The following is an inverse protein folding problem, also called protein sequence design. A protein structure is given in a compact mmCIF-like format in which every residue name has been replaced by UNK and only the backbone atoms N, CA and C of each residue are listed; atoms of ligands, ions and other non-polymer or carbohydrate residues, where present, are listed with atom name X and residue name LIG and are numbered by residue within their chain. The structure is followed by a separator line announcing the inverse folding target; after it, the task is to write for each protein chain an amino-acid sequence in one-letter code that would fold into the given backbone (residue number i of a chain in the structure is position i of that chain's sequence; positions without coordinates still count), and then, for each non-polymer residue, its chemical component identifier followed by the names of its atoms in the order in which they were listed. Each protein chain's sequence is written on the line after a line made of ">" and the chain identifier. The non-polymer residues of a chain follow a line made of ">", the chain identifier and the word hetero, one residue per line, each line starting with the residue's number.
data_IF_270106632254
#
_entry.id   IF_270106632254
#
_cell.length_a   1.000
_cell.length_b   1.000
_cell.length_c   1.000
_cell.angle_alpha   90.00
_cell.angle_beta   90.00
_cell.angle_gamma   90.00
#
_symmetry.space_group_name_H-M   'P 1'
#
loop_
_entity.id
_entity.type
_entity.pdbx_description
1 polymer ?
#
# COMPACT_ATOMS: atom_id res chain seq x y z
N UNK A 1 -44.86 -39.07 -20.04
CA UNK A 1 -43.33 -38.08 -21.04
C UNK A 1 -43.30 -37.51 -19.11
N UNK A 2 -42.34 -38.06 -17.96
CA UNK A 2 -42.27 -37.02 -17.20
C UNK A 2 -40.59 -36.75 -16.68
N UNK A 3 -39.53 -36.20 -17.51
CA UNK A 3 -38.65 -36.31 -17.45
C UNK A 3 -37.92 -34.89 -17.49
N UNK A 4 -39.20 -33.39 -17.61
CA UNK A 4 -38.65 -32.38 -18.20
C UNK A 4 -38.65 -31.63 -16.35
N UNK A 5 -39.74 -31.88 -15.57
CA UNK A 5 -40.13 -31.20 -14.57
C UNK A 5 -38.56 -31.60 -13.49
N UNK A 6 -37.76 -32.45 -13.56
CA UNK A 6 -36.83 -32.90 -12.44
C UNK A 6 -35.66 -31.90 -12.78
N UNK A 7 -35.67 -31.48 -14.12
CA UNK A 7 -34.48 -30.36 -14.83
C UNK A 7 -34.27 -29.13 -14.56
N UNK A 8 -35.96 -28.95 -14.28
CA UNK A 8 -35.88 -27.54 -14.06
C UNK A 8 -35.95 -26.83 -12.44
N UNK A 9 -36.02 -28.34 -11.52
CA UNK A 9 -35.70 -27.86 -10.49
C UNK A 9 -34.71 -28.20 -9.67
N UNK A 10 -33.95 -28.71 -10.18
CA UNK A 10 -32.31 -28.99 -10.41
C UNK A 10 -31.60 -27.42 -10.55
N UNK A 11 -32.12 -26.85 -11.50
CA UNK A 11 -31.23 -25.46 -11.49
C UNK A 11 -32.16 -24.15 -10.91
N UNK A 12 -33.22 -24.36 -10.45
CA UNK A 12 -33.86 -23.56 -9.55
C UNK A 12 -32.86 -23.62 -8.14
N UNK A 13 -32.53 -24.45 -7.81
CA UNK A 13 -31.42 -24.72 -6.67
C UNK A 13 -30.13 -24.36 -6.88
N UNK A 14 -29.27 -24.68 -7.66
CA UNK A 14 -28.32 -24.50 -8.13
C UNK A 14 -27.71 -23.01 -8.27
N UNK A 15 -28.26 -21.50 -8.29
CA UNK A 15 -28.19 -20.81 -8.97
C UNK A 15 -27.73 -19.49 -7.58
N UNK A 16 -27.37 -19.43 -6.51
CA UNK A 16 -27.23 -18.60 -5.84
C UNK A 16 -26.40 -18.83 -5.23
N UNK A 17 -24.96 -18.97 -5.99
CA UNK A 17 -23.55 -18.74 -5.32
C UNK A 17 -23.53 -17.15 -5.02
N UNK A 18 -23.49 -17.34 -3.33
CA UNK A 18 -23.86 -16.29 -2.86
C UNK A 18 -22.71 -14.71 -3.48
N UNK A 19 -23.46 -13.82 -3.62
CA UNK A 19 -22.68 -12.65 -3.94
C UNK A 19 -21.37 -12.31 -2.93
N UNK A 20 -20.25 -12.40 -2.80
CA UNK A 20 -19.27 -12.11 -2.33
C UNK A 20 -19.50 -10.73 -1.78
N UNK A 21 -19.47 -10.42 -1.38
CA UNK A 21 -19.62 -9.09 -0.54
C UNK A 21 -18.43 -8.06 -1.38
N UNK A 22 -18.76 -6.70 -1.24
CA UNK A 22 -17.86 -5.84 -1.47
C UNK A 22 -16.69 -6.01 -0.98
N UNK A 23 -15.42 -6.06 -2.72
CA UNK A 23 -13.81 -6.24 -2.60
C UNK A 23 -13.46 -4.78 -1.70
N UNK A 24 -11.70 -5.07 -0.91
CA UNK A 24 -11.16 -3.94 -0.58
C UNK A 24 -11.34 -3.30 -0.89
N UNK A 25 -11.09 -3.09 -2.76
CA UNK A 25 -11.04 -2.29 -3.59
C UNK A 25 -12.59 -1.46 -3.64
N UNK A 26 -13.36 -2.13 -3.50
CA UNK A 26 -14.86 -1.67 -3.74
C UNK A 26 -15.26 -0.45 -2.51
N UNK A 27 -14.87 -0.96 -1.37
CA UNK A 27 -14.22 0.03 -0.04
C UNK A 27 -13.85 1.18 0.08
N UNK A 28 -12.41 0.88 -0.70
CA UNK A 28 -11.19 2.06 -1.09
C UNK A 28 -11.74 3.11 -1.82
N UNK A 29 -12.51 2.56 -3.01
CA UNK A 29 -13.20 3.39 -3.79
C UNK A 29 -14.70 4.60 -2.46
N UNK A 30 -15.39 3.29 -2.44
CA UNK A 30 -16.51 4.33 -2.16
C UNK A 30 -16.22 5.06 -1.13
N UNK A 31 -14.98 4.97 0.41
CA UNK A 31 -14.57 5.64 1.30
C UNK A 31 -14.04 7.09 0.60
N UNK A 32 -13.04 6.59 -0.48
CA UNK A 32 -12.32 7.65 -1.20
C UNK A 32 -13.74 9.19 -1.75
N UNK A 33 -14.70 8.45 -2.35
CA UNK A 33 -16.01 8.79 -2.84
C UNK A 33 -16.66 9.73 -1.61
N UNK A 34 -16.55 9.56 -0.67
CA UNK A 34 -17.17 9.93 1.05
C UNK A 34 -16.13 11.05 1.42
N UNK A 35 -15.08 10.80 1.12
CA UNK A 35 -13.68 11.89 1.33
C UNK A 35 -13.83 13.19 0.17
N UNK A 36 -14.19 12.98 -0.66
CA UNK A 36 -14.34 13.61 -1.80
C UNK A 36 -12.81 13.73 -2.55
N UNK A 37 -12.07 12.42 -2.37
CA UNK A 37 -10.74 12.43 -2.73
C UNK A 37 -10.71 11.33 -4.33
N UNK A 38 -10.05 11.87 -5.51
CA UNK A 38 -9.85 11.11 -6.25
C UNK A 38 -8.46 10.35 -6.34
N UNK A 39 -8.15 8.84 -7.02
CA UNK A 39 -7.18 8.29 -7.35
C UNK A 39 -6.95 7.99 -8.37
N UNK A 40 -5.68 7.93 -8.40
CA UNK A 40 -4.67 7.40 -9.88
C UNK A 40 -5.05 5.93 -10.16
N UNK A 41 -4.44 5.21 -8.86
CA UNK A 41 -4.67 3.62 -9.36
C UNK A 41 -5.85 2.82 -9.29
N UNK A 42 -6.69 2.94 -8.88
CA UNK A 42 -7.82 2.88 -8.02
C UNK A 42 -7.56 2.54 -6.73
N UNK A 43 -6.61 2.56 -6.05
CA UNK A 43 -6.51 2.85 -4.94
C UNK A 43 -5.28 1.62 -4.20
N UNK A 44 -4.89 0.74 -5.42
CA UNK A 44 -3.94 -0.16 -5.49
C UNK A 44 -2.64 -0.34 -5.52
N UNK A 45 -1.65 0.68 -6.23
CA UNK A 45 -0.52 1.00 -5.54
C UNK A 45 0.07 -0.17 -5.40
N UNK A 46 0.17 -1.09 -5.93
CA UNK A 46 0.58 -2.39 -6.05
C UNK A 46 1.12 -2.81 -4.55
N UNK A 47 0.27 -2.61 -3.76
CA UNK A 47 -0.30 -3.14 -2.43
C UNK A 47 -1.22 -4.17 -2.11
N UNK A 48 -1.03 -5.24 -1.28
CA UNK A 48 -2.52 -5.74 -0.94
C UNK A 48 -3.49 -5.25 -0.57
N UNK A 49 -4.98 -5.39 -0.67
CA UNK A 49 -5.98 -4.58 -0.79
C UNK A 49 -6.20 -4.43 0.48
N UNK A 50 -5.92 -5.10 1.62
CA UNK A 50 -5.94 -5.02 3.16
C UNK A 50 -4.93 -4.23 3.40
N UNK A 51 -3.62 -3.80 3.49
CA UNK A 51 -2.85 -2.90 3.80
C UNK A 51 -3.03 -1.73 2.58
N UNK A 52 -3.75 -1.63 1.77
CA UNK A 52 -4.49 -0.15 0.91
C UNK A 52 -4.87 -0.07 1.95
N UNK A 53 -6.57 -0.11 2.21
CA UNK A 53 -7.28 0.30 3.08
C UNK A 53 -6.61 1.05 4.18
N UNK A 54 -5.44 -0.03 5.03
CA UNK A 54 -4.96 0.95 6.69
C UNK A 54 -4.64 1.85 6.31
N UNK A 55 -3.96 1.93 5.27
CA UNK A 55 -2.84 3.21 5.04
C UNK A 55 -4.13 4.21 4.50
N UNK A 56 -4.68 4.32 3.41
CA UNK A 56 -5.72 5.28 2.91
C UNK A 56 -6.18 5.64 4.20
N UNK A 57 -6.73 4.83 5.12
CA UNK A 57 -8.24 5.20 6.08
C UNK A 57 -6.49 6.23 7.18
N UNK A 58 -5.64 5.91 7.58
CA UNK A 58 -4.02 6.60 8.37
C UNK A 58 -4.32 7.90 8.09
N UNK A 59 -4.19 7.66 6.48
CA UNK A 59 -4.12 9.59 6.24
C UNK A 59 -5.47 10.21 6.01
N UNK A 60 -6.49 9.38 5.94
CA UNK A 60 -7.79 10.27 6.00
C UNK A 60 -7.80 10.58 4.42
N UNK A 61 -7.83 9.62 3.21
CA UNK A 61 -7.81 10.08 2.05
C UNK A 61 -7.32 11.34 1.54
N UNK A 62 -5.98 12.34 2.15
CA UNK A 62 -5.13 13.14 1.91
C UNK A 62 -3.78 13.02 1.53
N UNK A 63 -3.18 14.01 0.57
CA UNK A 63 -1.78 13.46 0.83
C UNK A 63 -0.96 14.06 1.68
N UNK A 64 -0.13 13.25 2.06
CA UNK A 64 0.38 13.36 3.59
C UNK A 64 1.21 14.71 3.43
N UNK A 65 1.12 14.98 2.11
CA UNK A 65 2.28 16.57 2.45
C UNK A 65 1.82 17.84 1.48
N UNK A 66 1.04 17.75 0.98
CA UNK A 66 0.28 19.03 0.80
C UNK A 66 -1.19 19.13 1.05
N UNK A 67 -2.07 17.65 1.54
CA UNK A 67 -3.01 17.97 1.80
C UNK A 67 -4.13 17.70 0.76
N UNK A 68 -3.63 17.58 -0.26
CA UNK A 68 -5.02 17.77 -1.02
C UNK A 68 -5.60 16.02 -1.31
N UNK A 69 -7.07 16.09 -1.81
CA UNK A 69 -7.65 14.90 -1.81
C UNK A 69 -7.87 14.65 -3.41
N UNK A 70 -6.85 14.78 -4.06
CA UNK A 70 -7.40 14.66 -6.10
C UNK A 70 -5.41 14.08 -6.31
N UNK A 71 -5.99 13.30 -7.04
CA UNK A 71 -4.52 12.15 -8.02
C UNK A 71 -4.24 11.75 -6.75
N UNK A 72 -4.88 10.97 -5.91
CA UNK A 72 -3.76 10.24 -4.70
C UNK A 72 -3.57 8.99 -5.39
N UNK A 73 -2.01 8.32 -4.93
CA UNK A 73 -1.33 7.31 -5.31
C UNK A 73 -1.02 6.86 -3.88
N UNK A 74 -1.06 5.48 -3.75
CA UNK A 74 0.33 4.90 -3.11
C UNK A 74 1.59 4.84 -3.52
N UNK A 75 2.84 5.27 -2.17
CA UNK A 75 4.19 5.60 -2.43
C UNK A 75 4.78 5.08 -1.69
N UNK A 76 5.98 3.91 -1.84
CA UNK A 76 6.87 3.28 -1.50
C UNK A 76 8.03 4.47 -0.57
N UNK A 77 7.90 4.32 0.36
CA UNK A 77 9.09 5.28 0.64
C UNK A 77 10.81 5.01 0.94
N UNK A 78 10.96 3.66 1.02
CA UNK A 78 11.89 2.75 0.87
C UNK A 78 12.38 2.73 -0.37
N UNK A 79 11.80 2.87 -1.43
CA UNK A 79 11.95 2.87 -3.22
C UNK A 79 12.78 4.48 -3.05
N UNK A 80 13.01 5.45 -2.11
CA UNK A 80 13.97 6.64 -2.23
C UNK A 80 15.09 6.64 -1.17
N UNK A 81 16.05 6.11 -1.25
CA UNK A 81 17.03 5.04 -0.83
C UNK A 81 18.24 6.87 -0.26
N UNK A 82 16.90 7.73 0.55
CA UNK A 82 17.36 9.00 0.89
C UNK A 82 18.31 9.00 2.02
N UNK A 83 17.81 8.05 3.10
CA UNK A 83 18.45 7.85 3.98
C UNK A 83 18.73 5.98 4.19
N UNK A 84 19.88 5.90 5.06
CA UNK A 84 20.32 5.06 5.37
C UNK A 84 19.02 3.87 6.37
N UNK A 85 18.10 4.13 7.03
CA UNK A 85 17.00 3.68 6.89
C UNK A 85 15.89 3.58 6.16
N UNK A 86 15.66 4.31 5.09
CA UNK A 86 15.00 3.87 3.78
C UNK A 86 15.28 3.03 2.92
N UNK A 87 17.06 2.93 2.75
CA UNK A 87 17.44 1.55 2.27
C UNK A 87 17.27 0.27 3.04
N UNK A 88 17.32 0.55 3.92
CA UNK A 88 16.87 -0.87 4.92
C UNK A 88 15.40 -1.56 5.01
N UNK A 89 14.83 -0.49 5.25
CA UNK A 89 13.25 -0.45 4.85
C UNK A 89 12.58 -1.14 3.48
N UNK A 90 13.66 -0.83 2.18
CA UNK A 90 13.31 -1.31 0.84
C UNK A 90 11.83 -1.36 0.68
N UNK A 91 11.29 -2.53 -0.67
CA UNK A 91 10.28 -2.45 -0.72
C UNK A 91 9.00 -3.23 0.35
N UNK A 92 10.01 -3.25 1.67
CA UNK A 92 8.77 -3.64 2.49
C UNK A 92 7.38 -2.87 2.59
N UNK A 93 6.63 -4.38 2.24
CA UNK A 93 5.03 -3.96 2.43
C UNK A 93 4.45 -3.49 3.95
N UNK A 94 4.88 -2.69 4.32
CA UNK A 94 4.03 -2.35 5.60
C UNK A 94 3.60 -1.12 5.87
N UNK A 95 2.97 -0.63 6.21
CA UNK A 95 1.84 0.55 6.98
C UNK A 95 2.56 1.98 6.92
N UNK A 96 3.76 1.66 7.71
CA UNK A 96 4.95 2.69 7.72
C UNK A 96 5.66 3.24 6.42
N UNK A 97 5.73 2.07 6.29
CA UNK A 97 6.83 2.13 4.54
C UNK A 97 6.01 2.76 3.75
N UNK A 98 4.69 2.85 3.44
CA UNK A 98 3.50 3.52 2.88
C UNK A 98 3.19 5.17 2.80
N UNK A 99 2.88 6.00 2.07
CA UNK A 99 2.50 7.04 2.24
C UNK A 99 1.55 7.21 1.24
N UNK A 100 0.32 8.33 1.11
CA UNK A 100 -0.76 8.98 0.43
C UNK A 100 0.40 10.14 -0.29
N UNK A 101 0.01 9.93 -1.35
CA UNK A 101 0.75 11.39 -2.20
C UNK A 101 -0.25 11.74 -3.14
N UNK A 102 -0.17 12.64 -3.69
CA UNK A 102 -0.35 12.81 -4.81
C UNK A 102 0.34 12.89 -6.11
N UNK A 103 -0.22 12.88 -7.24
CA UNK A 103 0.49 12.88 -8.48
C UNK A 103 1.58 13.70 -8.50
N UNK A 104 1.56 14.96 -8.39
CA UNK A 104 2.83 16.32 -8.00
C UNK A 104 3.08 16.31 -6.88
N UNK A 105 3.16 15.50 -5.90
CA UNK A 105 4.14 15.37 -4.58
C UNK A 105 4.46 14.18 -5.00
N UNK A 106 3.77 13.13 -5.43
CA UNK A 106 4.75 11.77 -5.85
C UNK A 106 5.97 12.21 -6.92
N UNK A 107 5.64 12.26 -8.15
CA UNK A 107 6.87 13.16 -8.84
C UNK A 107 7.99 14.29 -8.53
N UNK A 108 7.47 15.27 -7.56
CA UNK A 108 8.11 15.86 -6.70
C UNK A 108 9.31 14.90 -5.80
N UNK A 109 8.79 13.92 -5.52
CA UNK A 109 9.62 12.69 -4.41
C UNK A 109 10.71 12.18 -5.31
N UNK A 110 10.24 11.72 -6.58
CA UNK A 110 11.28 11.21 -7.27
C UNK A 110 12.31 11.85 -8.18
N UNK A 111 11.91 13.04 -8.75
CA UNK A 111 12.61 13.74 -8.83
C UNK A 111 14.01 14.54 -8.15
N UNK A 112 13.66 14.88 -6.94
CA UNK A 112 14.83 14.72 -5.91
C UNK A 112 15.75 13.75 -5.99
N UNK A 113 14.81 12.65 -6.08
CA UNK A 113 15.67 11.21 -5.60
C UNK A 113 16.94 11.25 -7.07
N UNK A 114 16.35 11.50 -7.99
CA UNK A 114 17.27 11.75 -9.30
C UNK A 114 18.31 12.18 -9.58
N UNK A 115 17.87 13.94 -8.77
CA UNK A 115 18.74 15.00 -8.55
C UNK A 115 19.72 14.76 -7.98
N UNK A 116 19.58 13.96 -6.78
CA UNK A 116 20.68 13.46 -6.29
C UNK A 116 21.24 12.50 -6.55
N UNK A 117 21.15 11.58 -7.68
CA UNK A 117 21.95 11.02 -8.60
C UNK A 117 21.34 9.00 -7.59
N UNK A 118 20.04 9.07 -7.64
CA UNK A 118 19.42 8.11 -6.95
C UNK A 118 18.44 7.76 -7.53
N UNK A 119 18.40 6.59 -8.51
CA UNK A 119 17.32 6.10 -9.03
C UNK A 119 16.79 5.06 -8.03
N UNK A 120 15.27 5.01 -7.99
CA UNK A 120 14.41 3.86 -7.60
C UNK A 120 14.99 2.47 -8.03
N UNK A 121 14.84 2.73 -9.49
CA UNK A 121 15.30 1.53 -10.14
C UNK A 121 16.65 0.86 -10.24
N UNK A 122 17.90 1.62 -9.59
CA UNK A 122 18.94 1.62 -9.41
C UNK A 122 19.08 0.49 -7.84
N UNK A 123 18.73 0.39 -7.45
CA UNK A 123 18.95 -0.24 -5.66
C UNK A 123 18.39 -1.46 -5.82
N UNK A 124 18.58 -2.34 -5.34
CA UNK A 124 18.75 -3.44 -4.74
C UNK A 124 18.43 -3.20 -3.45
N UNK A 125 16.97 -2.61 -2.85
CA UNK A 125 17.22 -2.38 -0.96
C UNK A 125 18.13 -3.82 -0.58
N UNK A 126 18.33 -3.56 0.57
CA UNK A 126 19.21 -4.64 1.23
C UNK A 126 18.01 -5.33 1.55
N UNK A 127 16.84 -4.95 2.00
CA UNK A 127 16.00 -5.95 2.47
C UNK A 127 15.19 -6.46 1.07
N UNK A 128 15.42 -6.82 0.07
CA UNK A 128 14.68 -7.49 -0.71
C UNK A 128 15.58 -8.73 -1.14
N UNK A 129 16.46 -9.38 -0.40
CA UNK A 129 17.28 -10.27 -0.93
C UNK A 129 16.55 -11.13 0.02
N UNK A 130 15.92 -11.53 0.73
CA UNK A 130 15.45 -12.43 2.03
C UNK A 130 14.80 -11.92 2.90
N UNK A 131 13.61 -13.29 3.90
CA UNK A 131 12.51 -13.39 4.48
C UNK A 131 12.59 -12.00 5.26
N UNK A 132 12.37 -10.80 5.28
CA UNK A 132 12.31 -9.52 6.07
C UNK A 132 12.76 -9.45 7.27
N UNK A 133 13.75 -9.04 7.59
CA UNK A 133 14.02 -8.85 9.56
C UNK A 133 12.63 -8.49 10.19
N UNK A 134 11.78 -9.58 10.86
CA UNK A 134 11.04 -9.89 11.46
C UNK A 134 11.10 -8.30 12.49
N UNK A 135 9.70 -7.64 12.66
CA UNK A 135 9.33 -6.37 13.32
C UNK A 135 10.24 -6.07 15.16
N UNK A 136 10.05 -7.79 15.09
CA UNK A 136 10.98 -7.41 16.51
C UNK A 136 12.30 -7.65 16.30
N UNK A 137 13.26 -7.59 15.22
CA UNK A 137 14.30 -7.72 15.17
C UNK A 137 14.97 -6.37 14.82
N UNK A 138 14.01 -5.17 14.13
CA UNK A 138 14.32 -3.65 13.76
C UNK A 138 13.47 -3.01 15.72
N UNK A 139 13.17 -3.79 16.13
CA UNK A 139 12.72 -3.36 17.74
C UNK A 139 14.01 -3.82 18.47
N UNK A 140 14.49 -4.76 18.82
CA UNK A 140 15.86 -5.25 18.97
C UNK A 140 17.13 -4.43 18.96
N UNK A 141 17.08 -4.30 17.20
CA UNK A 141 18.58 -2.96 17.49
C UNK A 141 18.08 -1.63 17.67
N UNK A 142 16.63 -1.33 17.50
CA UNK A 142 16.89 -0.07 18.16
C UNK A 142 16.85 0.70 19.22
N UNK A 143 16.66 -0.66 20.55
CA UNK A 143 16.91 -0.95 21.55
C UNK A 143 18.31 -1.07 22.03
N UNK A 144 19.45 -1.76 21.22
CA UNK A 144 20.62 -1.78 20.75
C UNK A 144 21.41 -0.70 20.45
N UNK A 145 21.05 0.22 19.63
CA UNK A 145 22.07 1.65 18.98
C UNK A 145 21.54 2.71 19.91
N UNK A 146 20.86 2.72 21.02
CA UNK A 146 20.78 3.54 22.30
C UNK A 146 21.72 3.55 23.45
N UNK A 147 22.37 2.44 22.95
CA UNK A 147 23.69 2.72 24.16
C UNK A 147 24.55 3.31 23.19
N UNK A 148 24.89 4.88 23.33
CA UNK A 148 25.89 5.97 23.26
C UNK A 148 26.99 5.30 24.35
N UNK A 149 28.26 5.13 23.39
CA UNK A 149 29.30 5.51 23.98
C UNK A 149 29.51 6.69 25.26
N UNK A 150 29.33 6.84 26.54
CA UNK A 150 29.53 7.95 27.27
C UNK A 150 31.16 8.57 26.94
N UNK A 151 30.97 10.10 27.15
CA UNK A 151 32.32 10.13 27.03
C UNK A 151 33.03 9.22 28.46
#
# INVERSE_FOLDING_TARGET
>A
MPEREHLDRWNATRGKKGSKGPSTIDLIQREAKKYGATLETEGHGGVPPKLSLKVWRKFGYQCARCGTRKRLTLHHKGGVVDSERLDEMGHAMTADNLAVLCAKCHDFVHDQARKKGIDSQQVKPKGDGGPGLKPKEIERRRKQGRARPGL
#
